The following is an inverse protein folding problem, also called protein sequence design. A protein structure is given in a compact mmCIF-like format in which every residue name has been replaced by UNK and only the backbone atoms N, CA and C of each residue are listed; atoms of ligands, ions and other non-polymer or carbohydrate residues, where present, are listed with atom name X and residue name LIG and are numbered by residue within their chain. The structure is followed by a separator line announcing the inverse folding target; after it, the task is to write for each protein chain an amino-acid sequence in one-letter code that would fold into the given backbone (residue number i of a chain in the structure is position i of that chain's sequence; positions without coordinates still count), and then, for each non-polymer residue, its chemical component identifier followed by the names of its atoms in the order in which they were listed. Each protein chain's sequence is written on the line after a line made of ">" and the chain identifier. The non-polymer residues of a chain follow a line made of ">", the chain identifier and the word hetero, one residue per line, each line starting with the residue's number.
data_IF_449574191530
#
_entry.id   IF_449574191530
#
_cell.length_a   1.000
_cell.length_b   1.000
_cell.length_c   1.000
_cell.angle_alpha   90.00
_cell.angle_beta   90.00
_cell.angle_gamma   90.00
#
_symmetry.space_group_name_H-M   'P 1'
#
loop_
_entity.id
_entity.type
_entity.pdbx_description
1 polymer ?
#
# COMPACT_ATOMS: atom_id res chain seq x y z
N UNK A 1 -2.32 -7.35 -7.53
CA UNK A 1 -1.94 -6.53 -8.42
C UNK A 1 -0.89 -5.84 -8.13
N UNK A 2 0.46 -6.29 -9.01
CA UNK A 2 1.33 -5.84 -8.68
C UNK A 2 1.63 -4.75 -10.57
N UNK A 3 2.12 -3.44 -9.78
CA UNK A 3 1.73 -2.57 -11.34
C UNK A 3 3.03 -2.50 -12.35
N UNK A 4 3.67 -3.73 -12.78
CA UNK A 4 4.78 -3.48 -13.56
C UNK A 4 4.53 -2.85 -14.86
N UNK A 5 3.55 -2.37 -15.11
CA UNK A 5 4.00 -1.43 -16.38
C UNK A 5 4.30 0.26 -16.05
N UNK A 6 4.12 0.29 -14.57
CA UNK A 6 4.48 1.68 -14.15
C UNK A 6 6.21 2.12 -14.11
N UNK A 7 6.28 3.40 -14.36
CA UNK A 7 7.92 3.83 -14.51
C UNK A 7 8.49 3.57 -13.65
N UNK A 8 10.19 3.76 -13.03
CA UNK A 8 10.64 3.06 -12.36
C UNK A 8 10.39 4.34 -11.34
N UNK A 9 9.98 3.62 -9.52
CA UNK A 9 9.86 4.32 -8.66
C UNK A 9 10.78 5.41 -8.42
N UNK A 10 11.97 5.57 -8.69
CA UNK A 10 12.86 6.65 -8.68
C UNK A 10 12.46 7.88 -9.62
N UNK A 11 11.97 7.95 -10.73
CA UNK A 11 11.94 8.83 -11.64
C UNK A 11 10.94 9.68 -11.46
N UNK A 12 10.72 10.70 -11.55
CA UNK A 12 9.48 11.97 -11.47
C UNK A 12 8.41 11.39 -11.92
N UNK A 13 8.74 10.67 -13.26
CA UNK A 13 7.01 10.51 -14.05
C UNK A 13 6.29 9.16 -12.69
N UNK A 14 6.86 8.58 -12.41
CA UNK A 14 6.33 7.82 -11.42
C UNK A 14 5.27 8.43 -10.56
N UNK A 15 5.27 9.06 -9.68
CA UNK A 15 4.96 9.90 -8.94
C UNK A 15 3.69 10.09 -9.43
N UNK A 16 3.08 10.41 -10.22
CA UNK A 16 1.46 11.07 -10.94
C UNK A 16 1.43 9.90 -11.45
N UNK A 17 2.12 9.24 -12.74
CA UNK A 17 1.48 7.66 -12.84
C UNK A 17 0.68 6.75 -11.64
N UNK A 18 1.85 6.70 -10.68
CA UNK A 18 1.41 5.60 -9.58
C UNK A 18 0.00 6.30 -8.81
N UNK A 19 0.08 7.82 -8.64
CA UNK A 19 -1.10 8.18 -7.93
C UNK A 19 -2.64 8.37 -9.10
N UNK A 20 -2.22 8.40 -10.36
CA UNK A 20 -3.39 8.48 -11.28
C UNK A 20 -3.68 6.51 -11.53
N UNK A 21 -2.90 5.83 -11.28
CA UNK A 21 -3.42 4.53 -11.57
C UNK A 21 -4.11 4.29 -9.92
N UNK A 22 -3.69 4.56 -8.97
CA UNK A 22 -4.16 4.56 -7.89
C UNK A 22 -5.78 5.03 -7.88
N UNK A 23 -5.97 6.31 -8.45
CA UNK A 23 -7.09 6.92 -8.25
C UNK A 23 -8.43 5.79 -9.37
N UNK A 24 -7.85 5.59 -10.40
CA UNK A 24 -8.58 4.71 -10.90
C UNK A 24 -9.33 3.68 -10.48
N UNK A 25 -8.44 2.70 -9.84
CA UNK A 25 -9.13 1.82 -8.86
C UNK A 25 -9.84 2.31 -7.57
N UNK A 26 -9.01 3.16 -7.34
CA UNK A 26 -10.22 3.88 -5.80
C UNK A 26 -11.36 4.16 -6.18
N UNK A 27 -11.51 5.05 -7.74
CA UNK A 27 -12.61 5.13 -8.02
C UNK A 27 -13.77 4.35 -8.74
N UNK A 28 -13.15 3.14 -9.41
CA UNK A 28 -13.98 2.39 -9.62
C UNK A 28 -14.39 1.41 -8.26
N UNK A 29 -13.68 1.36 -7.04
CA UNK A 29 -14.37 0.52 -6.16
C UNK A 29 -15.32 1.81 -5.48
N UNK A 30 -15.91 2.69 -5.81
CA UNK A 30 -16.84 4.00 -5.60
C UNK A 30 -15.99 4.51 -3.85
N UNK A 31 -14.91 4.68 -3.68
CA UNK A 31 -13.67 4.69 -2.57
C UNK A 31 -14.04 3.41 -1.66
N UNK A 32 -13.61 3.14 -0.75
CA UNK A 32 -13.69 2.56 0.06
C UNK A 32 -11.96 1.14 0.04
N UNK A 33 -11.94 2.52 0.21
CA UNK A 33 -9.83 2.74 -0.24
C UNK A 33 -9.12 2.95 0.75
N UNK A 34 -8.15 2.16 1.45
CA UNK A 34 -7.21 2.54 1.94
C UNK A 34 -5.28 2.61 0.90
N UNK A 35 -5.06 4.16 1.17
CA UNK A 35 -3.45 4.23 0.48
C UNK A 35 -2.61 4.38 1.54
N UNK A 36 -1.90 3.34 1.37
CA UNK A 36 -0.54 3.35 2.57
C UNK A 36 0.63 4.04 1.59
N UNK A 37 1.16 5.10 2.30
CA UNK A 37 2.29 5.95 1.99
C UNK A 37 3.33 5.41 2.13
N UNK A 38 4.89 5.46 1.82
CA UNK A 38 5.98 5.41 2.11
C UNK A 38 6.50 6.31 2.74
N UNK A 39 5.80 8.03 2.20
CA UNK A 39 6.60 9.38 2.78
C UNK A 39 5.62 10.05 3.08
N UNK A 40 5.58 10.99 3.65
CA UNK A 40 4.62 12.23 3.40
C UNK A 40 4.37 13.28 2.17
N UNK A 41 5.72 12.96 1.56
CA UNK A 41 5.63 13.59 0.16
C UNK A 41 4.19 13.17 -0.42
N UNK A 42 4.55 11.67 -0.24
CA UNK A 42 3.28 10.85 -1.68
C UNK A 42 2.24 11.18 -1.16
N UNK A 43 1.81 11.39 0.29
CA UNK A 43 0.56 10.99 0.87
C UNK A 43 0.02 12.60 0.85
N UNK A 44 0.63 13.66 0.60
CA UNK A 44 0.56 15.10 0.11
C UNK A 44 -0.13 15.11 -1.59
N UNK A 45 0.95 14.51 -2.11
CA UNK A 45 0.56 14.68 -3.76
C UNK A 45 -0.79 13.24 -3.98
N UNK A 46 -1.34 12.30 -2.89
CA UNK A 46 -2.57 11.53 -3.50
C UNK A 46 -3.54 12.72 -2.71
N UNK A 47 -3.31 13.46 -1.93
CA UNK A 47 -4.15 14.24 -1.42
C UNK A 47 -4.77 15.10 -1.66
N UNK A 48 -4.15 15.93 -2.70
CA UNK A 48 -3.57 17.09 -4.22
C UNK A 48 -4.21 16.50 -4.84
N UNK A 49 -4.55 15.52 -5.69
CA UNK A 49 -4.46 14.28 -6.78
C UNK A 49 -5.90 13.83 -6.44
N UNK A 50 -6.30 13.40 -5.19
CA UNK A 50 -7.80 12.77 -4.92
C UNK A 50 -8.66 14.26 -4.54
N UNK A 51 -8.45 14.90 -4.53
CA UNK A 51 -9.24 16.49 -3.90
C UNK A 51 -10.04 16.36 -4.83
N UNK A 52 -11.59 16.86 -4.81
CA UNK A 52 -12.25 16.71 -6.04
C UNK A 52 -13.02 15.73 -6.80
N UNK A 53 -12.04 14.42 -6.55
CA UNK A 53 -12.56 13.59 -6.95
C UNK A 53 -14.20 13.33 -6.20
N UNK A 54 -14.83 11.66 -6.59
CA UNK A 54 -16.51 11.73 -6.39
C UNK A 54 -16.28 10.77 -4.61
N UNK A 55 -15.44 10.32 -4.96
CA UNK A 55 -15.17 9.95 -3.19
C UNK A 55 -14.62 10.77 -2.13
N UNK A 56 -15.41 10.52 -1.40
CA UNK A 56 -15.09 10.97 0.18
C UNK A 56 -13.61 10.93 0.53
N UNK A 57 -12.43 11.88 0.67
CA UNK A 57 -11.05 12.04 0.68
C UNK A 57 -11.10 12.20 2.67
N UNK A 58 -10.08 11.09 3.15
CA UNK A 58 -10.15 11.50 4.67
C UNK A 58 -8.42 11.23 4.25
N UNK A 59 -7.37 12.48 5.27
CA UNK A 59 -6.11 12.58 4.73
C UNK A 59 -5.57 12.53 6.36
N UNK A 60 -4.44 11.65 6.68
CA UNK A 60 -3.62 11.54 7.92
C UNK A 60 -3.19 13.01 8.46
N UNK A 61 -3.17 13.46 9.30
CA UNK A 61 -2.94 14.96 9.57
C UNK A 61 -4.29 15.95 9.83
N UNK A 62 -5.42 15.77 9.10
CA UNK A 62 -6.27 16.49 8.94
C UNK A 62 -7.15 16.28 10.70
N UNK A 63 -6.98 15.00 11.14
CA UNK A 63 -8.05 15.37 12.45
C UNK A 63 -7.09 14.24 12.66
N UNK A 64 -6.80 14.24 14.62
CA UNK A 64 -6.52 13.35 15.50
C UNK A 64 -6.34 11.61 14.92
N UNK A 65 -5.54 10.92 15.14
CA UNK A 65 -6.07 9.70 14.57
C UNK A 65 -6.62 8.68 14.94
N UNK A 66 -7.45 8.89 16.03
CA UNK A 66 -8.47 8.06 16.32
C UNK A 66 -10.03 8.50 15.73
N UNK A 67 -9.80 9.93 15.67
CA UNK A 67 -11.09 10.66 15.35
C UNK A 67 -11.70 10.18 13.39
N UNK A 68 -9.62 10.23 12.96
CA UNK A 68 -9.73 9.90 11.98
C UNK A 68 -9.90 8.50 11.07
N UNK A 69 -9.44 7.79 11.78
CA UNK A 69 -9.88 6.19 12.06
C UNK A 69 -11.36 5.84 11.76
N UNK A 70 -12.10 6.68 12.84
CA UNK A 70 -13.41 6.02 13.37
C UNK A 70 -14.35 7.14 12.11
N UNK A 71 -14.16 7.82 11.51
CA UNK A 71 -14.39 8.39 10.54
C UNK A 71 -14.63 7.76 9.23
N UNK A 72 -12.99 7.06 9.05
CA UNK A 72 -12.87 6.24 7.91
C UNK A 72 -13.93 4.78 8.13
N UNK A 73 -14.08 4.52 9.63
CA UNK A 73 -15.21 3.47 9.57
C UNK A 73 -16.60 3.57 9.77
N UNK A 74 -17.10 4.77 9.80
CA UNK A 74 -18.23 5.57 9.80
C UNK A 74 -18.65 5.36 8.20
N UNK A 75 -17.86 6.08 7.41
CA UNK A 75 -17.89 6.57 6.03
C UNK A 75 -17.39 5.64 4.82
N UNK A 76 -18.17 4.49 4.81
CA UNK A 76 -17.89 3.63 4.13
C UNK A 76 -17.03 3.18 2.76
N UNK A 77 -17.94 4.88 2.17
CA UNK A 77 -17.24 4.64 0.66
C UNK A 77 -16.28 6.09 0.48
N UNK A 78 -15.40 6.26 2.03
CA UNK A 78 -14.44 7.30 1.70
C UNK A 78 -13.20 6.38 1.40
N UNK A 79 -11.97 7.36 1.24
CA UNK A 79 -10.15 7.03 0.90
C UNK A 79 -9.88 7.55 2.09
N UNK A 80 -9.46 6.92 2.85
CA UNK A 80 -8.04 7.41 3.77
C UNK A 80 -7.03 7.05 3.31
N UNK A 81 -6.11 7.73 3.11
CA UNK A 81 -4.60 8.43 2.52
C UNK A 81 -3.85 8.24 4.00
N UNK A 82 -2.90 7.28 4.41
CA UNK A 82 -2.03 7.56 5.24
C UNK A 82 -0.88 7.40 5.05
N UNK A 83 0.15 7.31 5.83
CA UNK A 83 1.59 6.85 5.78
C UNK A 83 2.10 5.20 6.47
N UNK A 84 2.36 4.18 6.21
CA UNK A 84 2.39 3.04 6.64
C UNK A 84 2.60 3.02 7.85
N UNK A 85 3.17 3.76 8.25
CA UNK A 85 3.75 3.52 10.42
C UNK A 85 2.03 4.14 11.08
N UNK A 86 0.99 4.98 9.93
CA UNK A 86 -0.18 5.61 10.77
C UNK A 86 -0.87 4.28 11.65
N UNK A 87 -0.72 3.56 11.08
CA UNK A 87 -1.40 2.20 12.52
C UNK A 87 -0.77 1.34 13.31
N UNK A 88 0.35 2.01 13.60
CA UNK A 88 0.96 0.98 14.91
C UNK A 88 0.11 1.15 16.14
N UNK A 89 -0.37 0.12 16.78
CA UNK A 89 -1.40 0.11 18.07
C UNK A 89 -2.70 0.04 17.67
N UNK A 90 -3.26 0.37 16.34
CA UNK A 90 -4.68 0.35 15.74
C UNK A 90 -5.09 -0.79 14.96
N UNK A 91 -6.24 -1.37 15.48
CA UNK A 91 -7.18 -2.28 14.20
C UNK A 91 -8.01 -1.45 13.75
N UNK A 92 -7.78 -1.83 12.31
CA UNK A 92 -8.87 -0.70 11.28
C UNK A 92 -10.04 -1.66 11.17
N UNK A 93 -11.15 -0.95 12.45
CA UNK A 93 -12.28 -1.16 11.50
C UNK A 93 -12.89 -0.70 10.48
N UNK A 94 -13.51 -1.75 9.24
CA UNK A 94 -14.37 -1.36 8.05
C UNK A 94 -14.66 -2.35 7.62
N UNK A 95 -16.17 -2.84 7.31
CA UNK A 95 -16.53 -3.29 6.75
C UNK A 95 -16.87 -3.54 5.79
N UNK A 96 -15.89 -2.30 5.08
CA UNK A 96 -16.03 -2.15 3.47
C UNK A 96 -14.80 -1.39 3.02
N UNK A 97 -13.67 -2.06 3.75
CA UNK A 97 -12.39 -1.95 2.61
C UNK A 97 -12.11 -3.31 1.72
N UNK A 98 -12.08 -2.63 0.48
CA UNK A 98 -11.82 -3.64 -0.75
C UNK A 98 -10.78 -3.39 -1.57
N UNK A 99 -10.29 -1.87 -1.30
CA UNK A 99 -9.33 -1.58 -2.39
C UNK A 99 -7.97 -1.01 -1.03
N UNK A 100 -6.79 -1.88 -0.97
CA UNK A 100 -5.57 -1.36 -0.26
C UNK A 100 -4.49 -1.00 -1.37
N UNK A 101 -4.28 0.19 -1.62
CA UNK A 101 -3.23 0.69 -2.37
C UNK A 101 -1.49 1.17 -1.55
N UNK A 102 -0.82 0.23 -1.66
CA UNK A 102 0.50 0.78 -1.00
C UNK A 102 1.39 1.26 -2.49
N UNK A 103 2.26 2.48 -1.96
CA UNK A 103 2.68 3.31 -2.84
C UNK A 103 4.20 2.94 -3.34
N UNK A 104 5.18 2.28 -2.60
CA UNK A 104 5.83 1.54 -2.93
C UNK A 104 6.13 0.41 -1.70
N UNK A 105 7.52 -0.33 -2.18
CA UNK A 105 7.76 -1.56 -1.67
C UNK A 105 8.52 -0.93 -0.06
N UNK A 106 8.45 -1.12 1.16
CA UNK A 106 8.55 -0.51 2.49
C UNK A 106 9.86 -0.61 3.10
N UNK A 107 10.58 -0.79 1.88
CA UNK A 107 11.92 -0.67 1.83
C UNK A 107 12.23 0.21 3.51
N UNK A 108 13.49 -0.18 4.28
CA UNK A 108 13.43 0.77 6.03
C UNK A 108 14.44 1.73 4.77
N UNK A 109 14.46 3.37 5.51
CA UNK A 109 15.77 4.06 5.09
C UNK A 109 16.74 3.61 5.66
N UNK A 110 17.47 4.46 4.48
CA UNK A 110 19.47 4.34 4.92
C UNK A 110 19.54 4.83 5.90
N UNK A 111 18.75 6.06 6.07
CA UNK A 111 19.25 6.81 7.20
C UNK A 111 18.49 6.56 8.49
N UNK A 112 18.03 5.56 8.47
CA UNK A 112 17.68 5.43 9.93
C UNK A 112 18.44 4.53 10.86
N UNK A 113 18.69 4.85 12.08
CA UNK A 113 19.58 4.74 12.67
C UNK A 113 19.66 3.05 13.79
N UNK A 114 18.69 2.79 13.51
CA UNK A 114 18.15 1.70 13.99
C UNK A 114 18.70 0.27 12.94
N UNK A 115 18.40 0.38 11.74
CA UNK A 115 18.17 -0.13 10.43
C UNK A 115 19.72 -0.67 10.50
N UNK A 116 20.13 0.83 10.09
CA UNK A 116 21.78 1.13 10.38
C UNK A 116 22.63 -0.04 10.90
N UNK A 117 22.56 -0.26 12.40
CA UNK A 117 22.89 -1.02 13.61
C UNK A 117 22.94 -2.31 12.87
N UNK A 118 21.56 -2.71 12.18
CA UNK A 118 21.16 -3.92 11.78
C UNK A 118 21.68 -4.76 10.77
N UNK A 119 22.24 -3.73 9.88
CA UNK A 119 22.87 -4.09 8.75
C UNK A 119 24.52 -3.93 8.78
N UNK A 120 24.74 -3.59 9.53
CA UNK A 120 26.36 -3.69 10.28
C UNK A 120 26.85 -5.08 10.74
N UNK A 121 25.51 -5.12 11.75
CA UNK A 121 25.68 -6.72 12.18
C UNK A 121 25.64 -7.46 11.25
N UNK A 122 24.72 -7.57 10.22
CA UNK A 122 24.80 -8.24 9.44
C UNK A 122 25.79 -8.40 8.43
N UNK A 123 25.96 -7.40 8.10
CA UNK A 123 27.42 -7.22 7.02
C UNK A 123 28.62 -7.78 8.30
N UNK A 124 29.05 -7.87 9.46
CA UNK A 124 30.08 -8.16 10.26
C UNK A 124 30.06 -9.54 10.40
N UNK A 125 29.10 -10.36 10.09
CA UNK A 125 28.85 -11.66 10.20
C UNK A 125 28.78 -12.29 8.84
N UNK A 126 29.01 -11.61 7.44
CA UNK A 126 29.39 -11.82 6.39
C UNK A 126 28.27 -11.97 5.51
N UNK A 127 26.97 -11.83 5.69
CA UNK A 127 26.06 -11.54 5.25
C UNK A 127 25.50 -10.64 4.28
N UNK A 128 24.60 -10.82 3.40
CA UNK A 128 24.20 -9.59 2.63
C UNK A 128 23.24 -8.63 3.63
N UNK A 129 23.45 -7.22 3.96
CA UNK A 129 22.55 -6.30 4.50
C UNK A 129 21.47 -6.42 3.97
N UNK A 130 20.86 -6.42 3.00
CA UNK A 130 19.44 -6.15 2.16
C UNK A 130 18.87 -7.77 2.55
N UNK A 131 19.19 -8.80 2.37
CA UNK A 131 18.98 -10.15 2.49
C UNK A 131 18.56 -10.55 3.55
N UNK A 132 19.67 -10.23 4.47
CA UNK A 132 18.82 -10.37 5.94
C UNK A 132 18.68 -9.58 7.03
N UNK A 133 18.18 -7.93 6.18
CA UNK A 133 17.66 -6.80 7.25
C UNK A 133 16.59 -6.12 6.32
N UNK A 134 16.95 -6.21 4.91
CA UNK A 134 15.55 -5.15 4.19
C UNK A 134 14.66 -5.53 4.10
N UNK A 135 14.87 -6.98 3.09
CA UNK A 135 14.14 -7.22 2.47
C UNK A 135 13.21 -8.45 3.49
N UNK A 136 13.48 -9.28 4.64
CA UNK A 136 12.21 -9.63 5.70
C UNK A 136 12.02 -8.40 6.08
N UNK A 137 12.40 -7.27 6.72
CA UNK A 137 11.18 -5.77 7.39
C UNK A 137 10.58 -5.76 5.94
N UNK A 138 10.89 -5.52 4.93
CA UNK A 138 9.86 -4.89 3.88
C UNK A 138 8.90 -6.22 3.56
N UNK A 139 9.56 -7.38 3.72
CA UNK A 139 8.15 -8.22 3.48
C UNK A 139 6.84 -8.17 4.62
N UNK A 140 7.75 -7.69 6.03
CA UNK A 140 6.75 -7.87 7.46
C UNK A 140 5.88 -6.94 7.02
N UNK A 141 6.20 -5.46 6.97
CA UNK A 141 5.33 -4.37 6.71
C UNK A 141 4.49 -4.56 5.35
N UNK A 142 4.80 -5.47 4.59
CA UNK A 142 4.26 -5.28 3.25
C UNK A 142 2.59 -6.07 3.76
N UNK A 143 3.46 -7.60 4.36
CA UNK A 143 2.04 -8.44 4.53
C UNK A 143 1.32 -7.36 5.65
N UNK A 144 1.81 -6.66 6.61
CA UNK A 144 0.91 -5.53 7.32
C UNK A 144 -0.25 -4.87 6.62
N UNK A 145 0.36 -4.28 5.99
CA UNK A 145 -0.50 -3.75 4.89
C UNK A 145 -1.18 -3.68 4.04
N UNK A 146 -0.90 -5.19 3.44
CA UNK A 146 -1.77 -6.10 2.49
C UNK A 146 -2.97 -6.70 3.78
N UNK A 147 -2.88 -7.58 4.64
CA UNK A 147 -3.30 -7.76 5.64
C UNK A 147 -4.38 -7.00 6.39
N UNK A 148 -4.22 -6.17 5.97
CA UNK A 148 -5.32 -4.61 6.57
C UNK A 148 -6.88 -4.67 6.02
N UNK A 149 -6.66 -5.82 4.77
CA UNK A 149 -7.61 -6.03 3.69
C UNK A 149 -8.44 -7.55 4.29
N UNK A 150 -7.66 -8.14 5.22
CA UNK A 150 -7.78 -9.79 5.28
C UNK A 150 -8.11 -10.06 6.40
N UNK A 151 -9.69 -9.33 6.85
CA UNK A 151 -10.63 -9.50 8.03
C UNK A 151 -11.09 -10.72 8.42
N UNK A 152 -12.25 -11.00 7.72
CA UNK A 152 -12.73 -12.52 7.66
C UNK A 152 -12.97 -13.01 6.28
N UNK A 153 -13.15 -14.28 6.45
CA UNK A 153 -13.18 -15.14 5.46
C UNK A 153 -14.00 -14.85 4.45
N UNK A 154 -14.88 -14.03 4.58
CA UNK A 154 -16.09 -13.40 3.24
C UNK A 154 -15.34 -12.25 2.63
N UNK A 155 -14.33 -11.49 3.31
CA UNK A 155 -13.30 -10.48 2.98
C UNK A 155 -13.05 -10.77 1.76
N UNK A 156 -13.23 -9.79 0.49
CA UNK A 156 -12.95 -9.39 -0.52
C UNK A 156 -12.52 -8.01 -1.05
N UNK A 157 -11.37 -8.50 -1.86
CA UNK A 157 -10.38 -7.22 -2.13
C UNK A 157 -9.26 -7.00 -3.14
N UNK A 158 -8.71 -5.69 -3.49
CA UNK A 158 -7.65 -5.93 -4.22
C UNK A 158 -6.47 -5.07 -3.18
N UNK A 159 -5.58 -5.87 -3.06
CA UNK A 159 -4.08 -5.07 -2.81
C UNK A 159 -3.73 -4.74 -4.37
N UNK A 160 -2.77 -3.33 -4.22
CA UNK A 160 -2.52 -3.09 -5.56
C UNK A 160 -1.21 -2.56 -4.93
N UNK A 161 -0.04 -2.92 -5.06
CA UNK A 161 1.18 -2.19 -4.89
C UNK A 161 1.52 -1.54 -6.11
N UNK A 162 2.08 -0.39 -6.15
CA UNK A 162 2.59 0.53 -7.19
C UNK A 162 4.02 0.60 -7.46
N UNK A 163 4.24 -0.27 -7.03
CA UNK A 163 5.83 -0.50 -7.00
C UNK A 163 6.06 -1.85 -8.48
N UNK A 164 6.72 -1.38 -9.58
CA UNK A 164 6.67 -2.14 -10.47
C UNK A 164 8.20 -3.37 -10.12
N UNK A 165 9.11 -2.56 -9.32
CA UNK A 165 9.92 -3.70 -8.44
C UNK A 165 9.34 -5.01 -8.18
N UNK A 166 8.15 -5.01 -7.52
CA UNK A 166 7.43 -6.24 -7.23
C UNK A 166 7.21 -7.32 -8.12
N UNK A 167 6.94 -6.99 -9.18
CA UNK A 167 7.12 -7.48 -10.27
C UNK A 167 8.52 -8.18 -11.06
N UNK A 168 8.82 -7.13 -11.19
CA UNK A 168 10.52 -7.19 -12.02
C UNK A 168 11.58 -7.48 -11.71
N UNK A 169 11.51 -6.93 -9.68
CA UNK A 169 13.00 -7.92 -9.34
C UNK A 169 12.85 -9.10 -8.89
N UNK A 170 14.19 -10.08 -8.79
CA UNK A 170 14.38 -11.00 -8.31
C UNK A 170 13.82 -11.34 -7.28
N UNK A 171 14.01 -10.90 -6.10
CA UNK A 171 13.87 -10.36 -4.72
C UNK A 171 11.67 -10.42 -4.42
N UNK A 172 11.24 -9.81 -5.47
CA UNK A 172 9.90 -9.60 -5.81
C UNK A 172 9.17 -10.77 -4.87
N UNK A 173 9.92 -12.15 -6.02
CA UNK A 173 9.25 -13.34 -5.04
C UNK A 173 9.06 -13.76 -3.66
N UNK A 174 10.04 -13.13 -3.09
CA UNK A 174 10.10 -13.50 -1.72
C UNK A 174 8.81 -12.66 -0.83
N UNK A 175 9.18 -11.25 -1.67
CA UNK A 175 8.00 -9.87 -0.92
C UNK A 175 6.35 -11.26 -1.06
N UNK A 176 6.20 -11.16 -2.56
CA UNK A 176 4.76 -12.37 -2.63
C UNK A 176 4.85 -13.25 -1.99
N UNK A 177 5.70 -13.72 -1.45
CA UNK A 177 5.59 -15.60 -0.42
C UNK A 177 5.08 -14.66 0.84
N UNK A 178 5.52 -13.32 1.22
CA UNK A 178 5.35 -13.29 2.70
C UNK A 178 3.41 -12.63 2.90
N UNK A 179 3.06 -11.90 1.49
CA UNK A 179 1.61 -12.06 1.22
C UNK A 179 0.40 -12.76 2.19
N UNK A 180 -0.49 -12.79 2.10
CA UNK A 180 -1.75 -13.49 2.29
C UNK A 180 -1.91 -14.21 0.88
N UNK A 181 -2.51 -15.68 1.25
CA UNK A 181 -2.60 -16.51 -0.23
C UNK A 181 -4.26 -15.21 -0.72
N UNK A 182 -3.59 -15.60 -2.24
CA UNK A 182 -4.58 -14.07 -2.83
C UNK A 182 -3.98 -14.44 -4.39
N UNK A 183 -4.68 -13.95 -5.44
CA UNK A 183 -4.71 -14.72 -6.89
C UNK A 183 -4.26 -13.14 -7.04
N UNK A 184 -2.99 -13.65 -7.93
CA UNK A 184 -1.76 -12.26 -8.39
C UNK A 184 -2.08 -12.09 -10.11
N UNK A 185 -1.96 -10.97 -10.28
CA UNK A 185 -1.92 -9.93 -11.05
C UNK A 185 -0.70 -8.86 -11.58
N UNK A 186 -0.28 -9.07 -12.65
CA UNK A 186 0.65 -7.85 -12.94
C UNK A 186 -0.31 -6.97 -13.81
N UNK A 187 -1.45 -7.73 -14.56
CA UNK A 187 -2.12 -6.40 -15.76
C UNK A 187 -3.03 -6.05 -15.04
N UNK A 188 -2.78 -4.30 -15.43
CA UNK A 188 -4.01 -3.77 -14.81
C UNK A 188 -5.20 -3.83 -15.24
N UNK A 189 -5.78 -4.22 -16.29
CA UNK A 189 -7.14 -5.03 -16.89
C UNK A 189 -7.98 -5.50 -15.51
N UNK A 190 -7.20 -6.96 -15.46
CA UNK A 190 -7.48 -7.87 -14.72
C UNK A 190 -7.89 -7.35 -13.34
N UNK A 191 -7.12 -6.29 -12.88
CA UNK A 191 -7.19 -5.47 -11.56
C UNK A 191 -8.62 -5.08 -11.78
N UNK A 192 -8.89 -4.21 -12.72
CA UNK A 192 -9.85 -3.46 -12.45
C UNK A 192 -10.88 -4.02 -12.88
N UNK A 193 -11.04 -5.39 -13.90
CA UNK A 193 -11.92 -6.04 -13.92
C UNK A 193 -12.64 -6.66 -12.30
N UNK A 194 -11.76 -6.85 -11.90
CA UNK A 194 -11.59 -7.78 -10.25
C UNK A 194 -13.01 -6.81 -9.78
N UNK A 195 -12.12 -5.35 -9.79
CA UNK A 195 -13.01 -4.42 -8.51
C UNK A 195 -14.88 -3.47 -9.42
N UNK A 196 -14.37 -4.19 -10.39
CA UNK A 196 -15.56 -3.86 -11.24
C UNK A 196 -16.65 -5.05 -10.80
N UNK A 197 -16.13 -5.95 -10.31
CA UNK A 197 -17.35 -7.06 -10.22
C UNK A 197 -17.30 -7.39 -9.05
N UNK A 198 -16.69 -6.92 -7.90
CA UNK A 198 -17.07 -7.09 -6.88
C UNK A 198 -18.26 -5.63 -6.64
N UNK A 199 -18.55 -4.59 -6.98
CA UNK A 199 -19.55 -3.52 -6.33
C UNK A 199 -20.45 -3.90 -7.23
N UNK A 200 -20.16 -5.01 -8.29
CA UNK A 200 -21.59 -5.78 -8.98
C UNK A 200 -22.61 -6.67 -8.17
N UNK A 201 -21.97 -7.01 -7.11
CA UNK A 201 -22.32 -8.45 -6.59
C UNK A 201 -22.90 -7.33 -4.71
#
# INVERSE_FOLDING_TARGET
>A
YAAASLPDPRSEAWADAAVDEARDLLELSGGRGLVLTTSYRMLDRFAERLAGSEVRLLVQGELPKQALVAAFEEEETSVLVATMGFWEGLDIPGRSLEVVVIDKLPFPRPDDPLWTARREVAEQAGLSSFGAVDLPRAAVLLAQGAGRLIRSVEARGLVAVLDPRLATKSYGSALVRALPDMSRTADPEVAREFVRRMRSD
#
